data_IF_845665416579
#
_entry.id   IF_845665416579
#
_cell.length_a   1.000
_cell.length_b   1.000
_cell.length_c   1.000
_cell.angle_alpha   90.00
_cell.angle_beta   90.00
_cell.angle_gamma   90.00
#
_symmetry.space_group_name_H-M   'P 1'
#
loop_
_entity.id
_entity.type
_entity.pdbx_description
1 polymer ?
#
# COMPACT_ATOMS: atom_id res chain seq x y z
N UNK A 1 46.79 29.13 27.09
CA UNK A 1 46.70 27.74 27.80
C UNK A 1 46.24 27.08 26.94
N UNK A 2 46.90 26.16 26.23
CA UNK A 2 46.29 24.74 25.46
C UNK A 2 45.20 24.40 26.27
N UNK A 3 43.56 24.31 25.61
CA UNK A 3 42.46 24.00 26.66
C UNK A 3 42.58 22.40 26.07
N UNK A 4 42.82 22.19 27.65
CA UNK A 4 42.84 20.81 28.32
C UNK A 4 41.57 19.53 27.66
N UNK A 5 41.80 19.23 26.85
CA UNK A 5 40.71 18.63 25.53
C UNK A 5 39.87 17.13 26.21
N UNK A 6 39.07 16.94 26.60
CA UNK A 6 38.15 15.76 27.14
C UNK A 6 38.16 14.67 26.38
N UNK A 7 38.39 13.48 27.15
CA UNK A 7 39.24 12.03 26.10
C UNK A 7 37.73 11.86 25.14
N UNK A 8 36.92 12.02 25.60
CA UNK A 8 35.65 12.34 24.65
C UNK A 8 35.63 13.00 23.64
N UNK A 9 36.19 14.41 23.90
CA UNK A 9 36.65 14.93 22.27
C UNK A 9 37.27 14.28 21.21
N UNK A 10 38.55 14.12 22.06
CA UNK A 10 39.66 13.41 20.89
C UNK A 10 38.76 12.18 20.41
N UNK A 11 37.50 11.39 21.29
CA UNK A 11 36.95 10.26 20.41
C UNK A 11 35.91 10.63 19.21
N UNK A 12 35.45 11.54 19.56
CA UNK A 12 34.59 12.37 18.75
C UNK A 12 35.44 12.92 17.10
N UNK A 13 36.56 13.29 18.00
CA UNK A 13 37.55 13.87 16.37
C UNK A 13 37.88 13.11 15.73
N UNK A 14 38.31 11.80 16.40
CA UNK A 14 38.91 10.98 15.62
C UNK A 14 37.34 10.10 14.75
N UNK A 15 36.43 9.91 15.15
CA UNK A 15 35.50 9.45 14.78
C UNK A 15 34.63 10.63 13.53
N UNK A 16 34.91 11.93 13.53
CA UNK A 16 34.28 12.92 12.58
C UNK A 16 35.79 13.03 11.62
N UNK A 17 37.18 12.37 12.06
CA UNK A 17 37.80 12.38 10.57
C UNK A 17 38.12 10.83 9.77
N UNK A 18 37.50 10.20 10.37
CA UNK A 18 36.97 8.54 9.69
C UNK A 18 35.67 8.90 8.80
N UNK A 19 34.59 9.27 9.35
CA UNK A 19 33.40 9.30 9.06
C UNK A 19 33.48 9.99 7.44
N UNK A 20 32.79 9.01 6.58
CA UNK A 20 32.27 9.56 5.12
C UNK A 20 31.06 10.21 4.91
N UNK A 21 30.48 9.89 5.57
CA UNK A 21 28.92 10.55 5.96
C UNK A 21 28.92 12.05 6.16
N UNK A 22 27.83 12.73 5.64
CA UNK A 22 27.82 14.14 5.63
C UNK A 22 26.66 14.17 7.11
N UNK A 23 26.17 13.50 7.25
CA UNK A 23 25.01 13.51 8.41
C UNK A 23 25.57 13.29 9.53
N UNK A 24 26.33 11.77 9.24
CA UNK A 24 27.11 11.48 10.80
C UNK A 24 27.88 12.93 11.51
N UNK A 25 29.04 13.40 9.88
CA UNK A 25 29.66 14.63 10.20
C UNK A 25 28.85 15.57 10.84
N UNK A 26 27.74 16.11 10.37
CA UNK A 26 27.46 16.97 11.35
C UNK A 26 26.89 16.78 12.34
N UNK A 27 26.44 15.54 13.01
CA UNK A 27 26.06 14.96 14.11
C UNK A 27 26.88 15.24 15.15
N UNK A 28 27.98 14.70 14.83
CA UNK A 28 29.65 14.64 15.48
C UNK A 28 29.79 15.89 15.62
N UNK A 29 29.92 17.03 14.89
CA UNK A 29 30.28 18.43 15.00
C UNK A 29 29.37 18.96 16.37
N UNK A 30 28.04 18.77 16.23
CA UNK A 30 26.78 19.39 16.92
C UNK A 30 27.72 18.76 18.50
N UNK A 31 27.87 17.31 18.36
CA UNK A 31 28.00 17.04 20.12
C UNK A 31 29.25 17.69 20.34
N UNK A 32 30.55 17.63 19.23
CA UNK A 32 31.77 18.39 19.92
C UNK A 32 31.36 19.79 20.64
N UNK A 33 31.11 20.42 19.61
CA UNK A 33 30.20 21.95 19.88
C UNK A 33 29.43 21.92 21.58
N UNK A 34 28.85 21.15 21.57
CA UNK A 34 28.16 20.92 22.87
C UNK A 34 29.17 20.22 24.14
N UNK A 35 30.20 19.68 24.28
CA UNK A 35 30.86 19.55 24.92
C UNK A 35 32.16 19.94 25.41
N UNK A 36 32.27 21.34 24.41
CA UNK A 36 33.48 21.97 24.48
C UNK A 36 32.89 22.99 25.38
N UNK A 37 34.01 23.86 26.81
CA UNK A 37 33.85 24.52 27.82
C UNK A 37 33.69 25.93 26.88
N UNK A 38 32.85 27.06 27.29
CA UNK A 38 32.68 28.30 26.84
C UNK A 38 33.33 29.38 27.41
N UNK A 39 34.53 29.35 26.76
CA UNK A 39 35.88 30.61 27.94
C UNK A 39 36.60 30.79 26.81
N UNK A 40 37.05 32.06 26.87
CA UNK A 40 38.20 32.76 26.38
C UNK A 40 39.24 32.16 26.02
N UNK A 41 39.53 31.00 26.35
CA UNK A 41 40.43 30.16 25.32
C UNK A 41 40.14 29.09 24.34
N UNK A 42 38.78 28.92 24.24
CA UNK A 42 38.05 27.93 23.16
C UNK A 42 37.29 28.80 22.27
N UNK A 43 36.88 29.60 22.45
CA UNK A 43 36.41 30.70 21.54
C UNK A 43 36.29 30.61 20.17
N UNK A 44 37.99 30.08 19.80
CA UNK A 44 38.51 30.17 18.46
C UNK A 44 38.03 29.14 18.12
N UNK A 45 38.24 27.94 19.02
CA UNK A 45 38.02 26.34 18.14
C UNK A 45 36.05 26.01 18.33
N UNK A 46 35.52 27.01 18.92
CA UNK A 46 34.09 26.77 18.91
C UNK A 46 33.55 27.69 17.27
N UNK A 47 34.08 28.96 17.23
CA UNK A 47 34.00 29.48 16.12
C UNK A 47 34.64 28.88 14.74
N UNK A 48 35.49 27.84 14.44
CA UNK A 48 35.86 27.09 13.50
C UNK A 48 34.75 25.74 12.99
N UNK A 49 34.82 25.21 14.43
CA UNK A 49 33.23 24.30 14.52
C UNK A 49 32.13 24.61 13.93
N UNK A 50 31.56 25.65 14.43
CA UNK A 50 30.70 26.11 13.77
C UNK A 50 30.68 26.89 12.44
N UNK A 51 32.01 27.39 11.86
CA UNK A 51 32.10 27.56 10.69
C UNK A 51 31.86 25.98 9.94
N UNK A 52 32.43 25.29 9.98
CA UNK A 52 32.64 24.00 9.63
C UNK A 52 31.32 22.95 9.58
N UNK A 53 30.58 23.43 10.82
CA UNK A 53 29.01 22.97 10.85
C UNK A 53 28.37 23.82 9.60
N UNK A 54 28.09 24.97 9.40
CA UNK A 54 27.52 25.50 8.57
C UNK A 54 27.76 25.44 7.38
N UNK A 55 29.11 25.17 6.88
CA UNK A 55 29.25 24.54 5.54
C UNK A 55 29.32 23.23 5.42
N UNK A 56 28.95 22.40 6.23
CA UNK A 56 28.79 21.14 6.16
C UNK A 56 26.25 21.30 5.91
N UNK A 57 26.12 21.82 6.30
CA UNK A 57 24.87 21.84 6.83
C UNK A 57 24.33 22.90 4.93
N UNK A 58 25.53 23.32 4.40
CA UNK A 58 25.10 24.35 3.31
C UNK A 58 25.57 23.30 2.29
N UNK A 59 26.68 22.62 2.43
CA UNK A 59 26.92 21.18 1.56
C UNK A 59 25.61 20.17 1.49
N UNK A 60 25.21 19.92 2.51
CA UNK A 60 24.15 18.64 2.67
C UNK A 60 22.51 19.81 2.03
N UNK A 61 22.80 20.69 1.75
CA UNK A 61 21.27 21.54 1.59
C UNK A 61 21.97 21.42 -0.31
N UNK A 62 22.76 21.58 -0.64
CA UNK A 62 23.32 21.65 -2.23
C UNK A 62 23.94 20.84 -2.76
N UNK A 63 24.10 19.48 -2.20
CA UNK A 63 23.71 17.96 -2.54
C UNK A 63 22.98 18.32 -3.37
N UNK A 64 22.99 18.40 -4.71
CA UNK A 64 21.69 18.02 -5.49
C UNK A 64 21.05 16.58 -4.67
N UNK A 65 19.72 17.26 -4.32
CA UNK A 65 18.99 15.86 -3.66
C UNK A 65 19.40 15.00 -4.80
N UNK A 66 19.41 13.56 -4.18
CA UNK A 66 19.05 12.39 -5.26
C UNK A 66 17.85 13.14 -5.24
N UNK A 67 17.65 13.59 -6.90
CA UNK A 67 16.10 13.75 -7.27
C UNK A 67 16.16 12.11 -7.50
N UNK A 68 14.72 11.93 -6.04
CA UNK A 68 14.38 10.56 -6.10
C UNK A 68 13.70 10.74 -7.82
N UNK A 69 13.90 10.01 -8.93
CA UNK A 69 13.61 10.77 -9.87
C UNK A 69 11.83 10.09 -9.78
N UNK A 70 11.64 10.72 -10.18
CA UNK A 70 10.30 11.17 -9.78
C UNK A 70 9.23 9.91 -10.68
N UNK A 71 9.02 9.08 -9.73
CA UNK A 71 8.51 7.93 -10.08
C UNK A 71 6.85 7.73 -9.61
N UNK A 72 6.54 8.46 -11.11
CA UNK A 72 4.79 8.23 -11.37
C UNK A 72 4.62 6.86 -10.26
N UNK A 73 5.10 5.94 -10.13
CA UNK A 73 4.40 4.58 -9.86
C UNK A 73 5.22 4.21 -8.53
N UNK A 74 5.81 5.37 -7.80
CA UNK A 74 5.95 5.28 -5.96
C UNK A 74 4.57 5.71 -5.69
N UNK A 75 3.54 4.78 -5.68
CA UNK A 75 2.55 4.91 -4.59
C UNK A 75 2.42 4.29 -3.12
N UNK A 76 2.43 5.34 -2.45
CA UNK A 76 1.98 4.85 -1.14
C UNK A 76 0.86 4.26 -1.27
N UNK A 77 0.65 2.79 0.19
CA UNK A 77 -0.26 2.54 0.55
C UNK A 77 -1.18 3.42 1.06
N UNK A 78 -2.61 3.17 1.01
CA UNK A 78 -3.22 3.97 1.84
C UNK A 78 -4.65 3.46 1.73
N UNK A 79 -5.55 3.40 2.83
CA UNK A 79 -6.63 2.63 2.79
C UNK A 79 -6.51 1.09 3.55
N UNK A 80 -7.70 0.51 3.50
CA UNK A 80 -7.30 -0.69 3.80
C UNK A 80 -6.76 -2.44 2.85
N UNK A 81 -6.36 -1.27 1.77
CA UNK A 81 -6.45 -2.25 0.40
C UNK A 81 -5.69 -1.53 -0.62
N UNK A 82 -4.91 -1.68 -1.49
CA UNK A 82 -4.59 -1.91 -3.05
C UNK A 82 -4.86 -2.24 -4.16
N UNK A 83 -5.52 -1.87 -4.90
CA UNK A 83 -6.06 -2.29 -5.84
C UNK A 83 -6.02 -1.92 -7.28
N UNK A 84 -4.91 -2.75 -7.91
CA UNK A 84 -4.88 -2.07 -9.32
C UNK A 84 -5.72 -2.19 -10.56
N UNK A 85 -6.32 -1.53 -11.57
CA UNK A 85 -6.94 -1.61 -12.68
C UNK A 85 -6.06 -1.66 -14.21
N UNK A 86 -6.26 -2.53 -14.48
CA UNK A 86 -5.19 -2.53 -15.89
C UNK A 86 -5.60 -3.06 -16.96
N UNK A 87 -5.41 -2.96 -17.97
CA UNK A 87 -6.09 -3.18 -19.36
C UNK A 87 -6.11 -2.23 -20.40
N UNK A 88 -5.94 -2.48 -21.73
CA UNK A 88 -5.86 -2.03 -23.32
C UNK A 88 -6.27 -0.70 -22.96
N UNK A 89 -6.52 0.24 -24.12
CA UNK A 89 -7.47 1.64 -24.49
C UNK A 89 -8.72 0.90 -24.54
N UNK A 90 -9.60 2.07 -24.02
CA UNK A 90 -10.91 2.43 -24.21
C UNK A 90 -11.88 1.11 -23.55
N UNK A 91 -11.59 0.21 -22.77
CA UNK A 91 -11.80 -0.80 -22.45
C UNK A 91 -13.39 -0.24 -21.09
N UNK A 92 -12.83 1.19 -20.56
CA UNK A 92 -13.38 1.48 -19.56
C UNK A 92 -13.00 1.57 -18.00
N UNK A 93 -11.17 1.35 -18.05
CA UNK A 93 -10.62 1.71 -16.64
C UNK A 93 -11.17 2.90 -15.72
N UNK A 94 -10.89 4.07 -16.35
CA UNK A 94 -10.91 5.35 -15.77
C UNK A 94 -12.49 5.06 -15.51
N UNK A 95 -13.34 5.11 -16.34
CA UNK A 95 -15.21 5.41 -16.12
C UNK A 95 -15.47 4.22 -14.78
N UNK A 96 -14.76 3.02 -14.62
CA UNK A 96 -15.08 1.99 -13.62
C UNK A 96 -14.03 2.41 -12.33
N UNK A 97 -13.16 3.27 -12.08
CA UNK A 97 -12.34 4.21 -10.54
C UNK A 97 -13.67 5.11 -10.55
N UNK A 98 -13.85 6.04 -11.87
CA UNK A 98 -14.57 6.88 -11.40
C UNK A 98 -16.18 6.48 -10.54
N UNK A 99 -16.78 5.56 -11.17
CA UNK A 99 -17.98 5.21 -10.41
C UNK A 99 -17.66 4.35 -9.22
N UNK A 100 -16.78 3.76 -8.81
CA UNK A 100 -16.35 2.78 -7.63
C UNK A 100 -15.92 4.23 -6.82
N UNK A 101 -15.33 5.02 -6.78
CA UNK A 101 -14.98 6.25 -5.63
C UNK A 101 -15.94 6.82 -4.97
N UNK A 102 -17.15 7.19 -5.90
CA UNK A 102 -17.69 8.21 -5.34
C UNK A 102 -17.49 9.65 -5.01
N UNK A 103 -16.49 10.07 -5.85
CA UNK A 103 -15.69 11.37 -5.75
C UNK A 103 -16.51 11.85 -7.12
N UNK A 104 -17.37 12.97 -7.20
CA UNK A 104 -17.45 13.91 -7.75
C UNK A 104 -16.16 14.23 -8.45
N UNK A 105 -14.99 13.94 -8.85
CA UNK A 105 -13.96 14.13 -9.35
C UNK A 105 -13.97 15.16 -10.05
N UNK A 106 -13.21 16.31 -9.29
CA UNK A 106 -12.63 17.15 -10.19
C UNK A 106 -11.43 17.04 -11.40
N UNK A 107 -12.42 15.72 -12.06
CA UNK A 107 -11.74 15.58 -13.18
C UNK A 107 -12.16 16.14 -14.55
N UNK A 108 -11.20 17.33 -14.71
CA UNK A 108 -11.86 17.94 -16.40
C UNK A 108 -11.47 16.61 -17.56
N UNK A 109 -12.78 16.18 -17.85
CA UNK A 109 -12.71 15.22 -18.84
C UNK A 109 -11.61 15.85 -19.79
N UNK A 110 -10.39 15.32 -20.14
CA UNK A 110 -9.66 14.89 -21.50
C UNK A 110 -9.78 13.49 -22.01
N UNK A 111 -10.18 13.30 -23.33
CA UNK A 111 -9.65 12.52 -23.92
C UNK A 111 -8.24 11.74 -24.28
N UNK A 112 -7.88 10.73 -24.03
CA UNK A 112 -5.97 10.41 -24.11
C UNK A 112 -5.23 10.55 -23.31
N UNK A 113 -5.56 10.76 -21.86
CA UNK A 113 -5.13 11.16 -20.63
C UNK A 113 -4.71 10.08 -19.35
N UNK A 114 -3.71 9.44 -19.41
CA UNK A 114 -2.68 8.89 -18.12
C UNK A 114 -1.56 8.70 -19.16
N UNK A 115 -0.67 9.76 -18.50
CA UNK A 115 0.46 9.37 -18.83
C UNK A 115 1.86 8.91 -17.41
N UNK A 116 0.33 8.77 -16.92
CA UNK A 116 0.77 7.98 -15.13
C UNK A 116 -0.30 7.62 -14.13
N UNK A 117 -0.08 6.76 -13.36
CA UNK A 117 -1.10 6.15 -12.35
C UNK A 117 -1.75 7.40 -11.86
N UNK A 118 -3.44 7.32 -11.78
CA UNK A 118 -4.13 8.67 -10.87
C UNK A 118 -4.84 7.10 -9.77
N UNK A 119 -4.71 8.13 -8.72
CA UNK A 119 -5.13 7.15 -7.67
C UNK A 119 -6.19 7.44 -7.15
N UNK A 120 -7.05 6.58 -6.71
CA UNK A 120 -8.57 6.84 -6.23
C UNK A 120 -8.83 6.32 -4.86
N UNK A 121 -9.76 7.08 -4.09
CA UNK A 121 -10.36 5.78 -2.74
C UNK A 121 -11.97 5.74 -3.18
N UNK A 122 -12.08 4.29 -3.11
CA UNK A 122 -12.94 3.61 -2.95
C UNK A 122 -14.00 2.94 -1.56
N UNK A 123 -15.09 3.87 -1.15
CA UNK A 123 -15.81 3.81 0.32
C UNK A 123 -16.46 2.63 0.38
N UNK A 124 -15.84 1.72 0.88
CA UNK A 124 -16.82 0.39 1.16
C UNK A 124 -17.03 0.54 2.83
N UNK A 125 -18.42 0.35 2.71
CA UNK A 125 -18.78 0.91 4.52
C UNK A 125 -17.85 1.82 5.02
N UNK A 126 -17.63 1.43 6.26
CA UNK A 126 -16.53 2.58 7.12
C UNK A 126 -15.06 2.30 6.58
N UNK A 127 -14.50 1.55 5.47
CA UNK A 127 -13.38 2.08 5.37
C UNK A 127 -13.06 2.13 3.93
N UNK A 128 -12.01 2.54 3.33
CA UNK A 128 -11.04 2.86 2.01
C UNK A 128 -10.41 2.64 1.39
N UNK A 129 -10.69 1.97 0.27
CA UNK A 129 -10.02 0.95 -0.77
C UNK A 129 -9.46 1.76 -1.33
N UNK A 130 -7.82 1.99 -1.59
CA UNK A 130 -7.19 2.68 -2.90
C UNK A 130 -7.21 1.80 -4.55
N UNK A 131 -7.92 2.05 -5.28
CA UNK A 131 -7.87 2.07 -6.34
C UNK A 131 -6.93 2.97 -7.24
N UNK A 132 -5.58 2.09 -8.10
CA UNK A 132 -4.78 2.87 -8.95
C UNK A 132 -5.39 2.31 -10.59
N UNK A 133 -6.01 3.92 -11.27
CA UNK A 133 -5.91 3.88 -12.77
C UNK A 133 -4.49 3.76 -13.03
N UNK A 134 -4.46 2.76 -14.06
CA UNK A 134 -3.21 2.59 -14.89
C UNK A 134 -3.42 3.26 -16.02
N UNK A 135 -2.25 3.88 -16.94
CA UNK A 135 -2.01 3.97 -18.38
C UNK A 135 -2.28 3.22 -19.12
N UNK A 136 -3.38 3.15 -20.16
CA UNK A 136 -3.01 2.10 -21.09
C UNK A 136 -2.57 0.94 -21.63
N UNK A 137 -2.30 -0.46 -21.06
CA UNK A 137 -1.46 -1.28 -21.77
C UNK A 137 -1.78 -1.52 -23.57
N UNK A 138 -0.45 -1.36 -24.39
CA UNK A 138 -0.91 -1.72 -25.74
C UNK A 138 0.29 -2.25 -25.96
N UNK A 139 0.53 -2.57 -27.05
CA UNK A 139 1.50 -3.62 -27.76
C UNK A 139 3.16 -3.22 -27.43
N UNK A 140 3.29 -2.01 -27.87
CA UNK A 140 4.17 -0.88 -27.69
C UNK A 140 4.55 -0.17 -26.27
N UNK A 141 3.53 -0.41 -25.28
CA UNK A 141 3.45 0.44 -23.99
C UNK A 141 3.11 -0.55 -22.98
N UNK A 142 4.42 -1.00 -22.52
CA UNK A 142 4.01 -1.93 -21.29
C UNK A 142 5.35 -1.57 -20.53
N UNK A 143 5.23 -0.88 -19.41
CA UNK A 143 6.38 0.44 -19.14
C UNK A 143 6.97 -0.77 -17.73
N UNK A 144 8.09 -1.11 -17.75
CA UNK A 144 8.58 -2.02 -16.41
C UNK A 144 8.03 -1.44 -14.92
N UNK A 145 8.08 -0.36 -14.97
CA UNK A 145 7.14 0.97 -13.74
C UNK A 145 6.02 0.28 -13.70
N UNK A 146 5.40 -0.20 -14.31
CA UNK A 146 3.78 -0.73 -13.96
C UNK A 146 3.83 -2.11 -13.71
N UNK A 147 4.90 -3.07 -13.88
CA UNK A 147 5.21 -3.76 -13.27
C UNK A 147 5.56 -4.14 -11.74
N UNK A 148 6.72 -3.41 -11.33
CA UNK A 148 6.96 -2.99 -10.34
C UNK A 148 5.83 -2.76 -9.47
N UNK A 149 4.37 -2.12 -9.72
CA UNK A 149 3.79 -1.55 -9.04
C UNK A 149 2.88 -2.58 -9.16
N UNK A 150 2.46 -2.99 -10.02
CA UNK A 150 1.43 -4.95 -9.80
C UNK A 150 2.05 -5.41 -8.95
N UNK A 151 3.21 -6.19 -8.69
CA UNK A 151 3.94 -6.67 -7.45
C UNK A 151 3.59 -6.22 -6.15
N UNK A 152 3.62 -4.37 -5.83
CA UNK A 152 3.41 -4.39 -4.44
C UNK A 152 1.84 -4.69 -4.05
N UNK A 153 0.98 -4.00 -5.08
CA UNK A 153 -0.73 -4.34 -4.59
C UNK A 153 -1.30 -5.76 -4.01
N UNK A 154 -2.13 -5.40 -4.14
CA UNK A 154 -3.02 -6.48 -3.06
C UNK A 154 -4.10 -7.17 -3.90
N UNK A 155 -4.54 -6.83 -4.78
CA UNK A 155 -5.56 -7.20 -6.54
C UNK A 155 -5.32 -6.37 -7.32
N UNK A 156 -5.53 -7.32 -9.05
CA UNK A 156 -5.33 -6.65 -9.99
C UNK A 156 -6.78 -7.05 -10.83
N UNK A 157 -7.37 -6.16 -10.85
CA UNK A 157 -8.28 -6.15 -12.23
C UNK A 157 -7.80 -5.96 -13.49
N UNK A 158 -8.23 -6.78 -14.01
CA UNK A 158 -7.87 -7.00 -15.80
C UNK A 158 -8.96 -6.50 -16.03
N UNK A 159 -9.72 -5.37 -16.93
CA UNK A 159 -10.60 -4.87 -17.38
C UNK A 159 -10.51 -4.97 -19.11
N UNK A 160 -11.57 -5.75 -19.54
CA UNK A 160 -11.55 -6.13 -21.17
C UNK A 160 -13.26 -5.32 -21.07
N UNK A 161 -13.14 -5.01 -22.75
CA UNK A 161 -13.95 -4.85 -23.49
C UNK A 161 -15.31 -6.37 -24.31
N UNK A 162 -16.05 -6.47 -23.01
CA UNK A 162 -16.95 -7.71 -23.38
C UNK A 162 -17.85 -7.28 -25.01
N UNK A 163 -17.76 -6.30 -25.30
CA UNK A 163 -18.47 -5.83 -26.72
C UNK A 163 -17.31 -6.12 -28.05
N UNK A 164 -16.74 -6.83 -27.66
CA UNK A 164 -15.41 -6.71 -28.95
C UNK A 164 -14.64 -8.19 -28.80
N UNK A 165 -14.32 -8.60 -29.57
CA UNK A 165 -14.12 -10.05 -30.27
C UNK A 165 -12.48 -10.26 -29.42
N UNK A 166 -11.79 -9.04 -29.58
CA UNK A 166 -10.61 -8.85 -29.38
C UNK A 166 -10.62 -9.30 -28.16
N UNK A 167 -11.29 -9.68 -27.09
CA UNK A 167 -10.93 -9.43 -25.46
C UNK A 167 -10.25 -10.42 -25.03
N UNK A 168 -10.51 -11.50 -25.96
CA UNK A 168 -8.98 -13.30 -25.24
C UNK A 168 -7.63 -12.65 -25.84
N UNK A 169 -7.50 -12.03 -26.85
CA UNK A 169 -6.40 -11.71 -27.47
C UNK A 169 -5.55 -10.90 -26.81
N UNK A 170 -6.21 -9.83 -25.93
CA UNK A 170 -6.22 -8.38 -25.30
C UNK A 170 -5.05 -9.52 -23.82
N UNK A 171 -6.14 -10.55 -23.49
CA UNK A 171 -6.15 -10.78 -21.62
C UNK A 171 -4.32 -11.77 -22.19
N UNK A 172 -4.82 -12.85 -23.32
CA UNK A 172 -3.23 -13.82 -23.70
C UNK A 172 -2.29 -13.07 -23.62
N UNK A 173 -2.46 -11.64 -24.76
CA UNK A 173 -0.91 -10.81 -24.53
C UNK A 173 -0.67 -9.86 -22.91
N UNK A 174 -1.50 -9.59 -22.56
CA UNK A 174 -1.51 -9.24 -21.04
C UNK A 174 -0.92 -10.35 -20.07
N UNK A 175 -1.38 -11.36 -20.01
CA UNK A 175 -0.58 -12.68 -19.22
C UNK A 175 0.59 -12.49 -19.84
N UNK A 176 0.98 -13.10 -20.94
CA UNK A 176 2.35 -13.45 -21.53
C UNK A 176 3.58 -12.31 -21.27
N UNK A 177 3.08 -11.37 -21.10
CA UNK A 177 3.62 -10.29 -20.96
C UNK A 177 4.46 -10.28 -19.12
N UNK A 178 2.93 -10.32 -18.62
CA UNK A 178 3.24 -10.60 -17.16
C UNK A 178 4.12 -11.85 -16.72
N UNK A 179 3.98 -12.81 -17.29
CA UNK A 179 4.75 -13.93 -17.46
C UNK A 179 6.57 -14.22 -18.07
N UNK A 180 6.56 -13.32 -18.50
CA UNK A 180 7.65 -12.88 -19.33
C UNK A 180 8.78 -11.88 -17.93
N UNK A 181 7.80 -11.46 -17.18
CA UNK A 181 8.34 -10.85 -15.79
C UNK A 181 8.23 -11.57 -14.97
N UNK A 182 7.43 -12.83 -14.42
CA UNK A 182 8.06 -13.86 -13.81
C UNK A 182 6.47 -13.12 -12.85
N UNK A 183 5.69 -12.84 -13.21
CA UNK A 183 4.07 -12.27 -12.57
C UNK A 183 3.31 -13.43 -12.95
N UNK A 184 2.56 -14.14 -12.07
CA UNK A 184 1.09 -14.58 -13.02
C UNK A 184 0.13 -14.02 -11.71
N UNK A 185 -1.22 -13.82 -12.88
CA UNK A 185 -2.38 -13.27 -12.11
C UNK A 185 -3.14 -14.61 -11.80
N UNK A 186 -3.59 -14.96 -10.65
CA UNK A 186 -3.94 -16.07 -9.57
C UNK A 186 -5.45 -15.63 -9.42
N UNK A 187 -6.43 -17.08 -8.63
CA UNK A 187 -7.42 -16.94 -7.82
C UNK A 187 -7.07 -16.54 -6.26
N UNK A 188 -6.29 -17.26 -5.94
CA UNK A 188 -5.71 -17.43 -4.25
C UNK A 188 -4.19 -16.49 -4.74
N UNK A 189 -3.62 -16.47 -3.52
CA UNK A 189 -2.34 -16.32 -2.95
C UNK A 189 -1.87 -17.50 -2.54
N UNK A 190 -1.49 -18.29 -3.93
CA UNK A 190 -0.14 -18.74 -3.44
C UNK A 190 1.03 -18.60 -2.71
N UNK A 191 1.12 -18.76 -1.35
CA UNK A 191 2.12 -18.06 -0.48
C UNK A 191 3.44 -18.11 -0.86
N UNK A 192 4.14 -16.93 -0.46
CA UNK A 192 5.42 -17.18 -0.64
C UNK A 192 6.26 -18.42 -0.34
N UNK A 193 5.53 -19.23 0.58
CA UNK A 193 6.33 -20.73 0.72
C UNK A 193 6.58 -21.46 -0.27
N UNK A 194 6.06 -21.62 -1.34
CA UNK A 194 6.56 -22.19 -2.62
C UNK A 194 7.50 -21.54 -2.63
N UNK A 195 8.93 -22.32 -2.93
CA UNK A 195 10.28 -21.50 -3.91
C UNK A 195 9.41 -21.44 -5.46
N UNK A 196 9.06 -20.80 -5.66
CA UNK A 196 8.62 -20.75 -7.24
C UNK A 196 8.98 -19.32 -7.61
N UNK A 197 9.52 -19.65 -8.72
CA UNK A 197 9.93 -18.42 -9.66
C UNK A 197 9.00 -17.50 -9.97
N UNK A 198 7.75 -17.10 -10.06
CA UNK A 198 7.24 -16.52 -10.25
C UNK A 198 6.47 -15.92 -8.73
N UNK A 199 5.97 -15.04 -9.02
CA UNK A 199 5.49 -14.09 -8.33
C UNK A 199 3.87 -14.02 -8.60
N UNK A 200 3.07 -14.39 -7.85
CA UNK A 200 1.56 -14.85 -7.96
C UNK A 200 0.93 -13.65 -7.25
N UNK A 201 0.09 -12.99 -8.06
CA UNK A 201 -0.94 -11.90 -7.72
C UNK A 201 -2.53 -12.43 -8.14
N UNK A 202 -3.30 -12.08 -7.27
CA UNK A 202 -4.57 -12.25 -6.78
C UNK A 202 -5.11 -11.33 -8.44
N UNK A 203 -5.85 -12.01 -9.02
CA UNK A 203 -7.22 -11.16 -10.10
C UNK A 203 -8.16 -11.44 -10.16
N UNK A 204 -9.19 -10.54 -10.96
CA UNK A 204 -10.06 -10.85 -11.21
C UNK A 204 -10.28 -10.22 -12.89
N UNK A 205 -10.85 -11.07 -13.62
CA UNK A 205 -11.04 -10.42 -14.76
C UNK A 205 -12.73 -9.81 -14.68
N UNK A 206 -12.70 -8.25 -15.29
CA UNK A 206 -14.16 -7.75 -15.12
C UNK A 206 -13.87 -7.36 -16.69
N UNK A 207 -15.02 -8.06 -17.19
CA UNK A 207 -15.94 -7.86 -18.51
C UNK A 207 -16.81 -6.89 -18.93
N UNK A 208 -15.94 -5.55 -18.61
CA UNK A 208 -17.03 -4.24 -18.59
C UNK A 208 -17.24 -4.06 -20.20
N UNK A 209 -18.65 -3.52 -20.15
CA UNK A 209 -19.74 -2.82 -21.36
C UNK A 209 -20.43 -4.52 -21.48
N UNK A 210 -21.21 -4.69 -20.47
CA UNK A 210 -21.93 -5.55 -20.85
C UNK A 210 -23.57 -5.08 -21.70
N UNK A 211 -23.99 -4.03 -21.39
CA UNK A 211 -24.57 -3.57 -22.39
C UNK A 211 -24.48 -3.66 -23.68
N UNK A 212 -23.40 -4.02 -24.14
CA UNK A 212 -23.21 -4.51 -25.98
C UNK A 212 -23.78 -5.78 -26.20
N UNK A 213 -24.64 -6.15 -26.97
CA UNK A 213 -25.10 -7.11 -27.88
C UNK A 213 -24.76 -8.24 -27.79
N UNK A 214 -23.18 -8.45 -28.28
CA UNK A 214 -22.43 -9.51 -28.04
C UNK A 214 -21.65 -9.77 -26.86
N UNK A 215 -21.98 -9.09 -25.77
CA UNK A 215 -21.61 -9.03 -24.14
C UNK A 215 -21.30 -10.18 -23.78
N UNK A 216 -22.25 -11.28 -24.08
CA UNK A 216 -22.66 -12.49 -22.80
C UNK A 216 -22.17 -13.56 -23.74
N UNK A 217 -21.50 -13.98 -24.99
CA UNK A 217 -21.18 -14.76 -25.63
C UNK A 217 -20.04 -15.05 -25.22
N UNK A 218 -19.04 -13.50 -25.32
CA UNK A 218 -17.93 -13.24 -24.97
C UNK A 218 -17.49 -13.57 -23.76
N UNK A 219 -18.49 -13.13 -22.47
CA UNK A 219 -18.14 -13.81 -20.78
C UNK A 219 -18.38 -15.59 -20.96
N UNK A 220 -19.35 -15.91 -21.50
CA UNK A 220 -19.42 -17.24 -21.37
C UNK A 220 -18.26 -18.25 -21.68
N UNK A 221 -17.36 -17.51 -23.11
CA UNK A 221 -16.68 -17.77 -23.35
C UNK A 221 -15.00 -17.52 -22.26
N UNK A 222 -15.00 -16.53 -21.81
CA UNK A 222 -14.35 -15.87 -20.81
C UNK A 222 -14.28 -16.96 -19.54
N UNK A 223 -15.44 -17.00 -19.28
CA UNK A 223 -15.73 -18.14 -17.92
C UNK A 223 -15.20 -19.43 -18.62
N UNK A 224 -15.81 -20.09 -19.14
CA UNK A 224 -15.06 -21.41 -19.83
C UNK A 224 -13.98 -21.47 -19.58
N UNK A 225 -12.68 -20.25 -19.90
CA UNK A 225 -11.37 -20.64 -20.17
C UNK A 225 -10.97 -20.39 -18.91
N UNK A 226 -11.41 -19.25 -17.99
CA UNK A 226 -10.41 -18.64 -17.51
C UNK A 226 -11.01 -18.41 -16.13
N UNK A 227 -12.43 -19.07 -15.82
CA UNK A 227 -12.96 -19.38 -14.38
C UNK A 227 -12.12 -20.47 -13.06
N UNK A 228 -11.15 -21.17 -13.50
CA UNK A 228 -10.22 -21.31 -13.06
C UNK A 228 -9.10 -21.21 -12.72
N UNK A 229 -8.71 -20.13 -13.04
CA UNK A 229 -7.47 -19.33 -12.84
C UNK A 229 -8.07 -18.10 -12.47
N UNK A 230 -8.88 -17.35 -12.26
CA UNK A 230 -9.39 -15.95 -11.78
C UNK A 230 -10.59 -16.06 -12.19
N UNK A 231 -11.48 -15.26 -11.71
CA UNK A 231 -12.86 -14.56 -11.30
C UNK A 231 -13.29 -13.83 -12.55
N UNK A 232 -14.49 -14.52 -13.11
CA UNK A 232 -14.94 -13.20 -14.00
C UNK A 232 -16.05 -12.85 -14.33
N UNK A 233 -16.04 -11.27 -14.05
CA UNK A 233 -17.17 -10.42 -13.58
C UNK A 233 -17.62 -9.80 -14.40
N UNK A 234 -19.11 -9.56 -14.75
CA UNK A 234 -19.54 -8.85 -16.36
C UNK A 234 -19.55 -7.53 -15.49
N UNK A 235 -19.79 -6.17 -15.72
CA UNK A 235 -20.36 -5.22 -15.45
C UNK A 235 -20.50 -4.01 -16.55
N UNK A 236 -21.46 -2.79 -15.94
CA UNK A 236 -21.39 -1.97 -16.94
C UNK A 236 -21.20 -0.87 -16.57
N UNK A 237 -19.85 -0.47 -16.88
CA UNK A 237 -19.40 0.79 -16.59
C UNK A 237 -20.70 2.44 -16.47
N UNK A 238 -21.54 2.44 -17.54
CA UNK A 238 -22.09 3.33 -18.32
C UNK A 238 -23.40 3.12 -17.62
N UNK A 239 -24.36 1.93 -17.48
CA UNK A 239 -25.68 1.53 -16.94
C UNK A 239 -25.64 0.95 -15.44
N UNK A 240 -27.31 1.08 -15.34
CA UNK A 240 -27.44 0.60 -13.98
C UNK A 240 -26.28 -0.86 -13.36
N UNK A 241 -25.29 -0.80 -12.98
CA UNK A 241 -24.71 -1.94 -12.59
C UNK A 241 -25.01 -1.72 -10.94
N UNK A 242 -24.91 -2.84 -10.07
CA UNK A 242 -24.93 -3.16 -9.06
C UNK A 242 -23.53 -2.98 -8.02
N UNK A 243 -22.91 -1.33 -7.95
CA UNK A 243 -21.40 -1.65 -8.04
C UNK A 243 -21.32 -1.83 -6.49
N UNK A 244 -22.35 -1.96 -5.76
CA UNK A 244 -22.26 -1.81 -4.06
C UNK A 244 -21.79 -3.65 -3.97
N UNK A 245 -22.59 -4.47 -4.96
CA UNK A 245 -22.33 -5.92 -4.73
C UNK A 245 -20.94 -6.06 -5.25
N UNK A 246 -20.27 -5.15 -6.16
CA UNK A 246 -19.12 -5.56 -6.78
C UNK A 246 -18.08 -4.84 -5.92
N UNK A 247 -18.40 -3.55 -5.31
CA UNK A 247 -17.25 -3.11 -4.24
C UNK A 247 -17.13 -4.33 -2.98
N UNK A 248 -18.23 -4.96 -2.43
CA UNK A 248 -18.25 -6.26 -1.78
C UNK A 248 -17.19 -7.42 -2.31
N UNK A 249 -17.50 -7.79 -3.45
CA UNK A 249 -16.51 -8.63 -4.04
C UNK A 249 -15.35 -8.46 -4.20
N UNK A 250 -14.72 -7.17 -4.17
CA UNK A 250 -13.50 -6.81 -4.39
C UNK A 250 -13.14 -6.58 -2.57
N UNK A 251 -14.16 -6.32 -1.84
CA UNK A 251 -13.79 -6.42 -0.65
C UNK A 251 -13.19 -7.69 0.26
N UNK A 252 -14.14 -8.72 0.17
CA UNK A 252 -14.20 -10.56 0.20
C UNK A 252 -12.99 -10.63 -0.29
N UNK A 253 -12.38 -10.86 -1.65
CA UNK A 253 -11.66 -10.79 -2.55
C UNK A 253 -10.05 -10.54 -1.97
N UNK A 254 -9.91 -9.26 -1.35
CA UNK A 254 -8.91 -8.70 -0.64
C UNK A 254 -8.08 -9.54 0.55
N UNK A 255 -9.43 -10.57 1.12
CA UNK A 255 -9.08 -11.21 1.92
C UNK A 255 -9.16 -10.72 3.36
N UNK A 256 -9.45 -9.59 3.85
CA UNK A 256 -8.89 -8.81 4.74
C UNK A 256 -10.69 -8.39 5.99
N UNK A 257 -10.09 -8.27 6.50
CA UNK A 257 -11.68 -8.26 8.30
C UNK A 257 -11.29 -6.64 8.81
N UNK A 258 -11.88 -6.65 9.61
CA UNK A 258 -12.78 -5.03 10.37
C UNK A 258 -12.67 -5.48 11.51
N UNK A 259 -12.33 -5.03 12.46
CA UNK A 259 -11.67 -5.52 13.87
C UNK A 259 -12.47 -4.20 14.55
N UNK A 260 -13.11 -4.01 15.12
CA UNK A 260 -13.73 -2.93 16.03
C UNK A 260 -12.79 -2.97 17.34
N UNK A 261 -12.77 -1.85 18.38
CA UNK A 261 -12.23 -1.71 19.59
C UNK A 261 -13.32 -0.92 20.18
N UNK A 262 -13.14 -1.41 21.40
CA UNK A 262 -14.02 -0.92 22.81
C UNK A 262 -13.14 -0.61 23.90
N UNK A 263 -12.93 0.47 24.44
CA UNK A 263 -12.38 0.80 25.56
C UNK A 263 -13.39 0.12 27.01
N UNK A 264 -12.37 -0.43 27.99
CA UNK A 264 -13.22 -1.03 29.44
C UNK A 264 -14.15 0.47 29.38
N UNK A 265 -15.62 -0.90 29.67
CA UNK A 265 -16.68 0.05 30.23
C UNK A 265 -17.64 0.90 29.30
N UNK A 266 -17.16 1.29 28.17
CA UNK A 266 -17.58 2.29 27.11
C UNK A 266 -18.50 1.27 25.93
N UNK A 267 -18.96 1.86 25.00
CA UNK A 267 -19.33 1.67 23.77
C UNK A 267 -18.44 1.17 23.01
N UNK A 268 -18.49 0.10 22.06
CA UNK A 268 -17.20 0.29 21.16
C UNK A 268 -17.43 1.35 19.88
N UNK A 269 -16.29 1.65 19.25
CA UNK A 269 -15.76 2.21 17.89
C UNK A 269 -16.31 1.91 16.53
N UNK A 270 -17.17 2.21 16.18
CA UNK A 270 -17.44 1.49 14.87
C UNK A 270 -16.97 2.40 13.11
N UNK A 271 -16.26 3.89 13.48
CA UNK A 271 -15.98 4.64 12.69
C UNK A 271 -14.49 4.03 12.52
N UNK A 272 -13.41 3.79 12.85
CA UNK A 272 -12.56 3.53 12.67
C UNK A 272 -12.05 2.05 13.00
N UNK A 273 -12.28 1.15 12.00
CA UNK A 273 -11.95 -0.20 12.48
C UNK A 273 -10.42 -0.49 12.09
N UNK A 274 -9.54 -1.32 12.79
CA UNK A 274 -8.79 -2.10 12.74
C UNK A 274 -8.75 -2.97 11.48
N UNK A 275 -7.69 -2.92 9.94
CA UNK A 275 -8.00 -3.64 9.10
C UNK A 275 -6.90 -4.77 9.39
N UNK A 276 -7.45 -6.09 9.33
CA UNK A 276 -6.36 -7.04 9.21
C UNK A 276 -6.71 -7.97 8.20
N UNK A 277 -5.50 -9.05 7.81
CA UNK A 277 -6.02 -9.97 6.68
C UNK A 277 -6.85 -11.29 7.69
N UNK A 278 -7.57 -11.71 7.04
CA UNK A 278 -7.90 -12.57 7.16
C UNK A 278 -7.62 -13.95 8.25
N UNK A 279 -7.48 -14.66 9.29
CA UNK A 279 -6.65 -15.42 9.98
C UNK A 279 -5.68 -14.62 10.56
N UNK A 280 -5.71 -13.39 11.16
CA UNK A 280 -5.18 -12.79 11.76
C UNK A 280 -5.90 -12.67 13.26
N UNK A 281 -4.64 -12.63 14.24
CA UNK A 281 -5.21 -12.45 15.48
C UNK A 281 -5.26 -11.66 16.08
N UNK A 282 -5.90 -11.61 17.47
CA UNK A 282 -5.72 -11.11 18.79
C UNK A 282 -4.63 -9.81 18.97
N UNK A 283 -3.62 -10.14 19.05
CA UNK A 283 -1.94 -9.98 19.18
C UNK A 283 -2.07 -8.99 17.91
N UNK A 284 -2.07 -9.53 16.88
CA UNK A 284 -1.73 -8.63 15.43
C UNK A 284 -2.61 -7.57 15.60
N UNK A 285 -4.08 -7.66 16.09
CA UNK A 285 -5.09 -6.42 16.31
C UNK A 285 -4.38 -5.25 17.08
N UNK A 286 -3.55 -6.00 18.00
CA UNK A 286 -2.73 -4.78 19.15
C UNK A 286 -1.70 -4.32 18.28
N UNK A 287 -1.35 -5.38 17.96
CA UNK A 287 0.19 -4.25 17.19
C UNK A 287 -0.08 -2.95 16.31
N UNK A 288 -1.54 -3.09 15.17
CA UNK A 288 -1.79 -2.39 14.49
C UNK A 288 -2.22 -0.98 15.46
N UNK A 289 -2.41 -0.71 16.85
CA UNK A 289 -2.76 -0.08 17.69
C UNK A 289 -1.35 0.50 18.27
N UNK A 290 -0.60 0.09 18.72
CA UNK A 290 1.15 0.09 18.94
C UNK A 290 1.92 -1.24 19.54
N UNK A 291 2.92 -1.60 19.26
CA UNK A 291 3.64 -2.24 19.38
C UNK A 291 3.29 -2.74 21.20
N UNK A 292 4.27 -1.46 22.18
CA UNK A 292 4.07 -1.71 23.26
C UNK A 292 2.52 -2.61 23.71
N UNK A 293 2.03 -2.02 23.77
CA UNK A 293 0.20 -2.59 23.86
C UNK A 293 0.25 -3.84 23.62
N UNK A 294 0.49 -4.48 22.21
CA UNK A 294 0.29 -6.03 21.99
C UNK A 294 1.35 -6.79 22.84
N UNK A 295 2.74 -5.93 23.44
CA UNK A 295 3.51 -6.91 24.29
C UNK A 295 3.28 -7.18 25.33
N UNK A 296 2.58 -5.78 26.24
CA UNK A 296 1.68 -6.23 27.90
C UNK A 296 0.33 -6.61 27.63
N UNK A 297 -0.27 -7.40 26.41
CA UNK A 297 -1.53 -7.75 26.28
C UNK A 297 -1.42 -9.31 26.94
N UNK A 298 -2.56 -9.17 27.94
CA UNK A 298 -3.05 -10.25 28.99
C UNK A 298 -3.73 -11.26 28.24
N UNK A 299 -4.93 -10.54 28.06
CA UNK A 299 -6.19 -10.99 27.13
C UNK A 299 -7.02 -10.37 26.49
N UNK A 300 -7.96 -10.30 25.73
CA UNK A 300 -9.08 -9.59 25.56
C UNK A 300 -9.99 -10.23 25.84
N UNK A 301 -11.07 -9.59 25.55
CA UNK A 301 -12.87 -9.85 25.39
C UNK A 301 -13.26 -9.70 23.74
N UNK A 302 -13.88 -10.66 23.86
CA UNK A 302 -14.52 -10.75 21.81
C UNK A 302 -16.02 -10.86 22.24
N UNK A 303 -16.88 -9.69 21.18
CA UNK A 303 -18.47 -9.88 20.81
C UNK A 303 -18.46 -10.05 19.48
N UNK A 304 -19.43 -10.86 18.88
CA UNK A 304 -19.26 -11.06 17.57
C UNK A 304 -18.80 -12.21 17.45
N UNK A 305 -18.81 -13.72 18.05
CA UNK A 305 -18.69 -14.65 17.65
C UNK A 305 -19.34 -15.37 18.61
N UNK A 306 -19.55 -16.47 19.16
CA UNK A 306 -20.03 -17.76 19.70
C UNK A 306 -21.58 -16.96 21.08
N UNK A 307 -19.95 -16.75 21.92
CA UNK A 307 -20.52 -15.69 23.19
C UNK A 307 -20.06 -14.69 23.19
N UNK A 308 -20.76 -13.44 23.63
CA UNK A 308 -20.36 -11.90 23.79
C UNK A 308 -19.47 -12.09 24.72
N UNK A 309 -18.65 -11.10 24.87
CA UNK A 309 -17.75 -10.33 25.83
C UNK A 309 -16.84 -11.81 26.71
N UNK A 310 -16.72 -13.18 25.77
CA UNK A 310 -16.24 -14.34 25.91
C UNK A 310 -14.63 -13.71 26.13
N UNK A 311 -13.68 -14.33 27.32
CA UNK A 311 -12.24 -13.94 27.15
C UNK A 311 -11.52 -14.77 26.38
N UNK A 312 -10.75 -14.47 25.51
CA UNK A 312 -9.85 -14.98 24.48
C UNK A 312 -8.39 -14.38 24.75
N UNK A 313 -7.51 -15.69 24.44
CA UNK A 313 -5.95 -15.66 24.67
C UNK A 313 -5.78 -14.61 23.17
N UNK A 314 -4.50 -14.37 23.42
CA UNK A 314 -3.79 -13.44 22.08
C UNK A 314 -3.73 -14.02 20.78
N UNK A 315 -3.84 -15.21 20.72
CA UNK A 315 -3.44 -15.91 19.59
C UNK A 315 -5.01 -16.64 18.86
N UNK A 316 -6.11 -16.02 19.57
CA UNK A 316 -7.28 -16.09 19.07
C UNK A 316 -7.75 -15.57 17.72
N UNK A 317 -7.97 -16.14 16.90
CA UNK A 317 -8.57 -15.77 15.36
C UNK A 317 -9.59 -15.01 15.19
N UNK A 318 -9.24 -14.10 14.36
CA UNK A 318 -10.46 -12.65 14.26
C UNK A 318 -11.43 -13.13 13.03
N UNK A 319 -12.49 -13.00 13.24
CA UNK A 319 -13.18 -12.45 12.01
C UNK A 319 -13.85 -10.88 11.78
N UNK A 320 -14.14 -10.83 10.62
CA UNK A 320 -14.90 -9.51 10.34
C UNK A 320 -16.01 -9.28 10.87
N UNK A 321 -15.91 -7.89 11.53
CA UNK A 321 -16.64 -7.22 12.67
C UNK A 321 -16.74 -7.50 13.99
N UNK A 322 -15.56 -8.69 14.29
CA UNK A 322 -15.12 -8.40 15.71
C UNK A 322 -15.21 -7.23 16.28
N UNK A 323 -15.79 -7.67 18.05
CA UNK A 323 -15.42 -6.35 18.66
C UNK A 323 -14.39 -6.66 20.17
N UNK A 324 -13.17 -5.63 19.99
CA UNK A 324 -12.41 -6.08 20.82
C UNK A 324 -11.81 -5.14 22.64
N UNK A 325 -11.91 -5.62 23.78
CA UNK A 325 -11.59 -5.02 24.44
C UNK A 325 -10.08 -5.80 25.38
N UNK A 326 -9.32 -4.88 24.82
CA UNK A 326 -8.37 -5.46 25.43
C UNK A 326 -7.83 -5.32 27.05
N UNK A 327 -7.18 -6.30 27.32
CA UNK A 327 -6.97 -5.95 29.18
C UNK A 327 -4.89 -5.73 28.91
N UNK A 328 -4.94 -5.05 29.05
CA UNK A 328 -3.11 -5.00 30.02
C UNK A 328 -3.00 -4.89 31.03
N UNK A 329 -2.13 -5.48 31.74
CA UNK A 329 -1.66 -4.76 33.31
C UNK A 329 -1.12 -3.57 33.57
N UNK A 330 -2.01 -2.92 34.73
CA UNK A 330 -1.56 -1.55 35.28
C UNK A 330 -0.49 -1.28 35.33
#
# INVERSE_FOLDING_TARGET
MPANLTPQYIELRTRLERSKDIEEKIELLQEMIAIIPKHKGTNKLIGELRSKLASLRKEAQNKPQKHKVYNPYSITRQGAGQVIIIGFPNVGKSSLVAKLTNVHTAVAPYPFTTDKPIVGMMPFENINIQLIDTPPITEDNFEPSLIDLIRRVDLVLLVIDAGTDEALDQIEFIKSRLEQKKLLLTMRDIGDDEETEFIHKKAMIIANKTDLENSQGIIDTLNELYSKEMPVVGLSAEKDTDFDSFKRMIFDYLHIIRVYTKPIGKKPDFNDPIVLYRGSTVVEAAEEIHRDFAEKLKFARIWGGEYNGQRVSRDHPLDDGNILEFHVPD
#
